data_IF_855798868617
#
_entry.id   IF_855798868617
#
_cell.length_a   1.000
_cell.length_b   1.000
_cell.length_c   1.000
_cell.angle_alpha   90.00
_cell.angle_beta   90.00
_cell.angle_gamma   90.00
#
_symmetry.space_group_name_H-M   'P 1'
#
loop_
_entity.id
_entity.type
_entity.pdbx_description
1 polymer ?
#
# COMPACT_ATOMS: atom_id res chain seq x y z
N UNK A 1 32.21 -14.23 -33.24
CA UNK A 1 30.66 -14.93 -33.67
C UNK A 1 29.87 -14.17 -33.49
N UNK A 2 29.21 -13.52 -32.46
CA UNK A 2 28.33 -12.81 -32.06
C UNK A 2 28.09 -11.43 -33.12
N UNK A 3 28.95 -10.69 -33.52
CA UNK A 3 28.61 -10.00 -34.57
C UNK A 3 28.10 -9.97 -35.93
N UNK A 4 28.75 -11.00 -36.23
CA UNK A 4 28.11 -11.65 -37.78
C UNK A 4 26.86 -11.76 -37.83
N UNK A 5 26.56 -12.61 -36.58
CA UNK A 5 25.27 -13.20 -36.44
C UNK A 5 24.42 -12.06 -36.46
N UNK A 6 24.78 -10.83 -35.17
CA UNK A 6 23.89 -9.57 -35.39
C UNK A 6 23.62 -8.79 -36.71
N UNK A 7 24.55 -8.69 -36.86
CA UNK A 7 24.63 -8.26 -38.48
C UNK A 7 23.85 -9.15 -39.90
N UNK A 8 23.96 -10.07 -39.62
CA UNK A 8 23.10 -11.48 -40.77
C UNK A 8 21.94 -10.67 -40.26
N UNK A 9 21.54 -10.67 -38.89
CA UNK A 9 19.99 -11.08 -38.68
C UNK A 9 19.32 -9.78 -38.88
N UNK A 10 20.10 -8.58 -38.60
CA UNK A 10 19.77 -7.21 -39.09
C UNK A 10 19.49 -6.71 -39.86
N UNK A 11 20.24 -6.81 -41.15
CA UNK A 11 19.90 -6.72 -43.00
C UNK A 11 18.88 -8.04 -43.08
N UNK A 12 18.62 -9.07 -42.64
CA UNK A 12 17.22 -9.44 -43.01
C UNK A 12 16.19 -9.04 -42.44
N UNK A 13 15.97 -8.77 -41.35
CA UNK A 13 15.17 -8.08 -40.52
C UNK A 13 14.57 -6.42 -41.52
N UNK A 14 15.27 -5.50 -41.33
CA UNK A 14 15.30 -4.63 -42.50
C UNK A 14 14.87 -4.86 -44.50
N UNK A 15 15.10 -6.51 -44.32
CA UNK A 15 14.74 -6.77 -45.80
C UNK A 15 13.45 -7.34 -45.41
N UNK A 16 12.50 -7.80 -44.14
CA UNK A 16 11.69 -8.52 -44.05
C UNK A 16 10.81 -7.44 -42.90
N UNK A 17 10.09 -6.36 -42.85
CA UNK A 17 9.70 -5.66 -41.63
C UNK A 17 8.05 -6.29 -41.22
N UNK A 18 7.58 -6.89 -42.17
CA UNK A 18 6.25 -8.18 -41.41
C UNK A 18 6.94 -8.86 -40.75
N UNK A 19 8.49 -9.26 -40.96
CA UNK A 19 8.39 -10.04 -39.55
C UNK A 19 8.95 -10.10 -38.47
N UNK A 20 9.55 -8.44 -39.14
CA UNK A 20 9.99 -8.30 -37.31
C UNK A 20 8.90 -7.30 -36.79
N UNK A 21 7.88 -7.19 -37.50
CA UNK A 21 6.66 -6.43 -36.82
C UNK A 21 6.21 -7.50 -35.88
N UNK A 22 5.99 -8.90 -36.54
CA UNK A 22 4.96 -10.14 -36.22
C UNK A 22 5.98 -10.15 -34.57
N UNK A 23 7.42 -10.40 -34.66
CA UNK A 23 8.53 -10.71 -33.83
C UNK A 23 8.25 -9.90 -32.24
N UNK A 24 8.04 -8.33 -32.84
CA UNK A 24 7.38 -7.22 -31.48
C UNK A 24 6.55 -7.14 -31.10
N UNK A 25 5.35 -7.38 -32.18
CA UNK A 25 4.06 -8.17 -31.24
C UNK A 25 4.20 -8.74 -30.43
N UNK A 26 4.94 -10.05 -30.85
CA UNK A 26 4.58 -10.91 -29.88
C UNK A 26 5.64 -10.61 -28.52
N UNK A 27 6.85 -10.24 -29.01
CA UNK A 27 7.77 -9.64 -27.67
C UNK A 27 7.12 -8.63 -26.24
N UNK A 28 6.20 -7.86 -26.88
CA UNK A 28 5.09 -6.78 -26.28
C UNK A 28 4.61 -7.50 -25.10
N UNK A 29 3.35 -8.52 -26.12
CA UNK A 29 2.55 -8.93 -25.55
C UNK A 29 3.14 -9.66 -24.40
N UNK A 30 4.35 -10.90 -24.63
CA UNK A 30 4.87 -11.24 -23.82
C UNK A 30 5.30 -10.69 -22.54
N UNK A 31 6.24 -9.66 -23.09
CA UNK A 31 6.80 -8.68 -21.77
C UNK A 31 5.15 -8.22 -20.90
N UNK A 32 3.97 -7.53 -21.72
CA UNK A 32 2.98 -7.26 -21.10
C UNK A 32 1.91 -8.03 -20.18
N UNK A 33 2.26 -9.47 -20.53
CA UNK A 33 1.34 -10.60 -19.84
C UNK A 33 2.13 -10.98 -18.53
N UNK A 34 3.66 -11.29 -18.92
CA UNK A 34 4.94 -11.24 -17.65
C UNK A 34 4.98 -10.34 -16.47
N UNK A 35 4.16 -9.17 -16.92
CA UNK A 35 4.42 -7.67 -16.31
C UNK A 35 2.61 -7.63 -15.20
N UNK A 36 1.99 -8.52 -16.22
CA UNK A 36 0.56 -8.13 -15.41
C UNK A 36 0.45 -9.26 -14.37
N UNK A 37 1.17 -10.41 -14.34
CA UNK A 37 1.40 -11.32 -13.99
C UNK A 37 2.27 -11.20 -12.72
N UNK A 38 2.76 -10.61 -12.64
CA UNK A 38 4.19 -10.08 -11.94
C UNK A 38 3.49 -9.14 -10.65
N UNK A 39 2.45 -8.28 -11.17
CA UNK A 39 1.50 -7.26 -10.32
C UNK A 39 0.64 -8.29 -9.66
N UNK A 40 -0.47 -9.00 -10.25
CA UNK A 40 -1.07 -9.66 -10.18
C UNK A 40 -0.56 -10.40 -8.42
N UNK A 41 0.51 -11.44 -8.79
CA UNK A 41 1.47 -11.98 -7.65
C UNK A 41 1.61 -10.89 -6.70
N UNK A 42 2.17 -9.79 -6.82
CA UNK A 42 2.57 -8.68 -5.81
C UNK A 42 0.88 -8.59 -5.12
N UNK A 43 -0.03 -8.34 -5.76
CA UNK A 43 -1.42 -7.85 -4.78
C UNK A 43 -2.06 -9.11 -3.99
N UNK A 44 -1.58 -10.39 -4.48
CA UNK A 44 -1.96 -11.09 -3.73
C UNK A 44 -1.15 -11.33 -2.51
N UNK A 45 0.23 -11.13 -2.56
CA UNK A 45 1.60 -11.18 -1.58
C UNK A 45 0.76 -9.70 -0.21
N UNK A 46 0.72 -9.06 -1.09
CA UNK A 46 0.19 -8.04 0.23
C UNK A 46 -0.79 -8.26 0.76
N UNK A 47 -2.36 -8.49 0.22
CA UNK A 47 -3.60 -8.95 0.60
C UNK A 47 -3.17 -9.91 1.77
N UNK A 48 -2.22 -10.41 1.55
CA UNK A 48 -1.86 -12.13 2.45
C UNK A 48 -1.01 -11.13 3.84
N UNK A 49 -0.49 -10.33 3.46
CA UNK A 49 -0.04 -9.62 4.85
C UNK A 49 -0.63 -8.86 5.60
N UNK A 50 -1.60 -8.46 4.84
CA UNK A 50 -2.57 -7.26 5.78
C UNK A 50 -3.87 -8.09 6.29
N UNK A 51 -4.33 -9.32 5.85
CA UNK A 51 -5.38 -10.18 6.00
C UNK A 51 -4.76 -10.80 7.11
N UNK A 52 -3.81 -11.21 7.41
CA UNK A 52 -2.90 -12.04 8.28
C UNK A 52 -2.32 -11.06 9.45
N UNK A 53 -2.89 -9.73 9.08
CA UNK A 53 -2.27 -9.14 10.43
C UNK A 53 -3.56 -8.47 11.04
N UNK A 54 -3.31 -9.59 12.65
CA UNK A 54 -3.91 -9.06 13.56
C UNK A 54 -4.18 -7.54 13.69
N UNK A 55 -4.76 -6.72 14.17
CA UNK A 55 -4.81 -5.11 15.03
C UNK A 55 -3.45 -4.82 15.18
N UNK A 56 -2.91 -3.71 15.27
CA UNK A 56 -1.47 -3.05 15.75
C UNK A 56 -1.82 -2.97 17.21
N UNK A 57 -0.77 -3.71 17.66
CA UNK A 57 -0.90 -4.04 19.65
C UNK A 57 -0.88 -2.66 19.71
N UNK A 58 -0.70 -1.69 19.10
CA UNK A 58 -0.54 -0.46 19.92
C UNK A 58 -1.92 0.70 19.51
N UNK A 59 -2.66 -0.02 18.38
CA UNK A 59 -4.05 0.68 18.74
C UNK A 59 -5.07 0.28 20.28
N UNK A 60 -4.94 1.41 20.50
CA UNK A 60 -6.88 1.26 21.86
C UNK A 60 -7.59 1.20 20.94
N UNK A 61 -8.05 0.43 20.56
CA UNK A 61 -9.47 0.82 20.08
C UNK A 61 -10.57 0.81 20.84
N UNK A 62 -11.56 1.68 20.16
CA UNK A 62 -13.08 1.76 20.82
C UNK A 62 -14.08 0.81 21.06
N UNK A 63 -14.73 0.60 21.99
CA UNK A 63 -15.88 -0.37 22.57
C UNK A 63 -17.46 -0.79 21.21
N UNK A 64 -17.66 0.60 20.44
CA UNK A 64 -18.37 0.81 19.26
C UNK A 64 -18.01 -0.16 18.39
N UNK A 65 -18.60 -1.08 17.59
CA UNK A 65 -18.23 -1.57 16.15
C UNK A 65 -19.18 -0.85 15.23
N UNK A 66 -20.34 0.38 15.47
CA UNK A 66 -20.44 0.93 14.40
C UNK A 66 -19.76 1.95 14.34
N UNK A 67 -19.21 2.09 12.96
CA UNK A 67 -18.00 2.86 12.10
C UNK A 67 -19.13 4.40 12.27
N UNK A 68 -20.02 4.62 11.83
CA UNK A 68 -21.09 5.78 11.83
C UNK A 68 -20.98 6.55 13.04
N UNK A 69 -20.75 5.88 14.44
CA UNK A 69 -20.14 6.76 15.84
C UNK A 69 -18.66 6.23 16.31
N UNK A 70 -18.19 6.29 15.16
CA UNK A 70 -16.58 5.36 16.03
C UNK A 70 -15.57 6.62 15.63
N UNK A 71 -14.77 7.18 15.84
CA UNK A 71 -13.60 8.01 15.53
C UNK A 71 -12.26 7.54 15.62
N UNK A 72 -10.68 8.04 15.60
CA UNK A 72 -9.98 7.77 15.42
C UNK A 72 -8.93 8.74 15.42
N UNK A 73 -8.07 8.62 16.58
CA UNK A 73 -6.72 9.85 16.42
C UNK A 73 -5.98 9.59 16.37
N UNK A 74 -4.75 9.91 15.70
CA UNK A 74 -4.00 9.52 14.92
C UNK A 74 -2.70 10.46 15.71
N UNK A 75 -2.12 10.43 16.74
CA UNK A 75 -1.19 10.42 17.63
C UNK A 75 0.59 10.53 17.07
N UNK A 76 1.01 11.51 17.31
CA UNK A 76 2.66 11.60 17.18
C UNK A 76 3.48 11.06 18.51
N UNK A 77 3.68 9.79 18.22
CA UNK A 77 4.98 9.15 19.47
C UNK A 77 3.88 8.33 20.77
N UNK A 78 4.49 7.54 21.13
CA UNK A 78 4.09 6.94 22.36
C UNK A 78 3.83 7.66 23.54
N UNK A 79 4.41 8.81 23.78
CA UNK A 79 4.40 9.69 24.95
C UNK A 79 2.60 10.66 25.25
N UNK A 80 2.85 11.21 24.07
CA UNK A 80 1.19 12.01 23.67
C UNK A 80 -0.09 10.68 23.48
N UNK A 81 -0.05 9.50 22.86
CA UNK A 81 -0.30 8.21 23.02
C UNK A 81 -0.63 7.76 24.00
N UNK A 82 0.06 7.41 24.99
CA UNK A 82 -0.22 7.71 26.74
C UNK A 82 -1.37 8.34 26.74
N UNK A 83 -1.09 9.72 26.95
CA UNK A 83 -2.11 10.91 27.55
C UNK A 83 -3.12 11.14 27.00
N UNK A 84 -3.50 10.79 25.22
CA UNK A 84 -4.45 10.45 24.58
C UNK A 84 -5.53 9.17 25.00
N UNK A 85 -4.68 7.96 25.35
CA UNK A 85 -5.37 7.20 25.75
C UNK A 85 -6.41 7.28 27.66
N UNK A 86 -5.31 8.19 27.91
CA UNK A 86 -5.95 8.36 29.77
C UNK A 86 -7.20 9.20 29.32
N UNK A 87 -7.32 10.07 28.53
CA UNK A 87 -8.25 10.82 28.04
C UNK A 87 -9.73 11.28 27.47
N UNK A 88 -9.67 10.05 26.70
CA UNK A 88 -10.30 9.30 25.19
C UNK A 88 -11.60 8.88 26.38
N UNK A 89 -12.52 9.08 25.71
CA UNK A 89 -14.09 8.59 25.49
C UNK A 89 -13.71 6.58 24.36
N UNK A 90 -13.78 6.12 25.47
CA UNK A 90 -13.35 4.40 25.06
C UNK A 90 -14.69 4.00 24.49
N UNK A 91 -15.66 4.83 24.50
CA UNK A 91 -16.89 3.98 24.13
C UNK A 91 -16.81 4.01 22.39
N UNK A 92 -16.33 5.08 22.18
CA UNK A 92 -16.43 5.54 20.53
C UNK A 92 -15.19 6.19 19.98
N UNK A 93 -14.17 6.56 21.24
CA UNK A 93 -12.43 7.11 20.47
C UNK A 93 -11.63 6.17 20.43
N UNK A 94 -10.67 5.36 19.55
CA UNK A 94 -10.07 4.64 18.92
C UNK A 94 -8.36 5.66 19.42
N UNK A 95 -7.27 5.42 19.91
CA UNK A 95 -6.15 5.95 19.66
C UNK A 95 -5.60 5.27 19.12
N UNK A 96 -4.40 5.66 17.60
CA UNK A 96 -3.07 5.22 17.18
C UNK A 96 -1.81 5.82 17.06
N UNK A 97 -0.83 5.63 18.04
CA UNK A 97 0.32 6.46 18.17
C UNK A 97 1.09 6.11 16.86
N UNK A 98 1.58 7.01 16.34
CA UNK A 98 2.65 6.31 15.43
C UNK A 98 3.82 6.50 15.92
N UNK A 99 5.22 6.40 15.45
CA UNK A 99 6.09 6.30 15.54
C UNK A 99 7.27 6.74 14.77
N UNK A 100 7.96 8.32 14.91
CA UNK A 100 9.37 8.74 14.08
C UNK A 100 8.56 9.12 12.89
N UNK A 101 9.75 9.28 11.64
CA UNK A 101 8.88 10.38 10.44
C UNK A 101 8.21 9.11 9.81
N UNK A 102 6.96 9.40 9.49
CA UNK A 102 5.80 8.72 8.48
C UNK A 102 6.52 8.94 7.19
N UNK A 103 7.05 8.00 6.54
CA UNK A 103 7.22 7.85 4.76
C UNK A 103 6.53 8.64 3.80
N UNK A 104 7.87 9.52 3.13
CA UNK A 104 6.45 10.18 2.42
C UNK A 104 6.29 9.41 1.25
N UNK A 105 5.05 8.85 1.29
CA UNK A 105 4.59 8.22 0.32
C UNK A 105 4.40 8.46 -1.06
N UNK A 106 4.34 9.66 -1.27
CA UNK A 106 4.08 10.62 -2.85
C UNK A 106 5.42 10.47 -3.53
N UNK A 107 6.40 9.86 -2.65
CA UNK A 107 7.57 10.15 -2.80
C UNK A 107 8.71 8.64 -3.21
N UNK A 108 7.95 7.39 -2.75
CA UNK A 108 7.82 6.49 -2.27
C UNK A 108 7.44 5.62 -3.53
N UNK A 109 8.16 3.97 -3.40
CA UNK A 109 7.60 3.19 -4.66
C UNK A 109 6.48 2.51 -3.39
N UNK A 110 5.56 2.00 -4.15
CA UNK A 110 4.52 1.18 -3.73
C UNK A 110 5.25 0.28 -2.78
N UNK A 111 5.79 -0.39 -2.88
CA UNK A 111 6.99 -2.06 -2.36
C UNK A 111 7.08 -0.97 -0.60
N UNK A 112 8.23 -0.36 -0.78
CA UNK A 112 8.70 -0.08 0.40
C UNK A 112 7.30 0.59 1.34
N UNK A 113 6.33 1.18 0.38
CA UNK A 113 4.99 1.74 1.35
C UNK A 113 4.53 0.66 2.68
N UNK A 114 4.19 -0.88 1.66
CA UNK A 114 3.52 -1.84 2.48
C UNK A 114 4.48 -2.64 3.26
N UNK A 115 5.83 -2.20 3.17
CA UNK A 115 6.84 -2.86 3.99
C UNK A 115 6.88 -2.07 5.41
N UNK A 116 6.68 -0.69 5.58
CA UNK A 116 6.90 0.03 6.64
C UNK A 116 5.36 0.09 7.17
N UNK A 117 6.39 -0.45 8.88
CA UNK A 117 4.99 -0.94 9.72
C UNK A 117 4.22 0.01 10.26
N UNK A 118 4.30 1.32 10.15
CA UNK A 118 3.81 2.24 10.62
C UNK A 118 2.55 2.28 9.75
N UNK A 119 2.68 2.68 8.38
CA UNK A 119 1.72 2.16 7.29
C UNK A 119 1.07 1.35 7.38
N UNK A 120 1.75 0.12 7.46
CA UNK A 120 0.53 -1.37 7.41
C UNK A 120 -0.41 -1.14 9.02
N UNK A 121 0.16 -0.28 9.70
CA UNK A 121 -0.36 0.12 11.11
C UNK A 121 -1.80 0.36 10.80
N UNK A 122 -1.40 1.50 10.34
CA UNK A 122 -2.93 2.72 9.80
C UNK A 122 -3.62 1.86 8.89
N UNK A 123 -3.19 1.38 7.74
CA UNK A 123 -4.09 0.55 6.85
C UNK A 123 -4.92 -0.53 7.38
N UNK A 124 -4.60 -1.40 8.41
CA UNK A 124 -4.70 -2.71 9.47
C UNK A 124 -5.36 -1.87 10.07
N UNK A 125 -5.40 -0.64 10.78
CA UNK A 125 -6.49 0.16 11.98
C UNK A 125 -7.44 0.75 11.32
N UNK A 126 -7.48 1.18 9.92
CA UNK A 126 -8.70 2.22 9.62
C UNK A 126 -9.58 0.99 8.65
N UNK A 127 -9.00 0.22 8.00
CA UNK A 127 -9.89 -0.86 7.12
C UNK A 127 -9.32 -0.41 5.78
N UNK A 128 -8.64 0.17 5.30
CA UNK A 128 -8.57 0.30 4.18
C UNK A 128 -7.83 -0.80 3.59
N UNK A 129 -7.92 -0.66 2.07
CA UNK A 129 -8.09 -1.67 1.39
C UNK A 129 -6.55 -1.64 0.91
N UNK A 130 -6.18 -1.91 -0.29
CA UNK A 130 -4.60 -1.94 -0.94
C UNK A 130 -5.13 -0.79 -2.47
N UNK A 131 -4.29 -0.09 -2.43
CA UNK A 131 -3.77 0.71 -3.55
C UNK A 131 -4.23 0.02 -5.12
N UNK A 132 -5.12 -0.02 -5.82
CA UNK A 132 -5.50 -0.77 -7.04
C UNK A 132 -6.73 -1.56 -6.79
N UNK A 133 -7.10 -2.10 -5.89
CA UNK A 133 -8.82 -2.53 -5.19
C UNK A 133 -9.74 -1.26 -5.34
N UNK A 134 -11.07 -1.67 -5.62
CA UNK A 134 -12.19 -0.47 -5.62
C UNK A 134 -12.04 -0.43 -3.65
N UNK A 135 -12.41 0.84 -3.64
CA UNK A 135 -12.28 0.94 -2.06
C UNK A 135 -13.57 0.58 -2.22
N UNK A 136 -13.66 -0.46 -0.79
CA UNK A 136 -14.94 -0.51 0.08
C UNK A 136 -15.35 -0.01 1.47
N UNK A 137 -16.09 0.91 1.18
CA UNK A 137 -16.71 1.44 1.91
C UNK A 137 -16.93 0.97 3.40
N UNK A 138 -17.49 -0.32 2.93
CA UNK A 138 -18.15 -0.80 4.21
C UNK A 138 -17.38 -1.93 5.24
N UNK A 139 -15.43 -1.78 4.65
CA UNK A 139 -14.62 -2.43 5.81
C UNK A 139 -14.22 -0.88 6.55
N UNK A 140 -14.52 0.30 6.37
CA UNK A 140 -13.89 1.39 7.10
C UNK A 140 -14.40 1.23 8.55
N UNK A 141 -13.59 1.27 9.43
CA UNK A 141 -14.10 1.34 10.71
C UNK A 141 -14.11 2.12 11.92
N UNK A 142 -14.09 3.31 11.21
CA UNK A 142 -14.35 4.76 11.51
C UNK A 142 -14.64 6.03 10.74
N UNK A 143 -15.57 6.68 11.20
CA UNK A 143 -16.50 7.69 10.38
C UNK A 143 -15.29 9.04 10.23
N UNK A 144 -14.59 9.30 11.36
CA UNK A 144 -13.86 10.06 11.41
C UNK A 144 -12.48 9.53 11.72
N UNK A 145 -11.08 10.90 11.18
CA UNK A 145 -9.93 10.16 11.40
C UNK A 145 -9.72 11.62 11.60
N UNK A 146 -9.18 11.79 12.70
CA UNK A 146 -8.31 13.04 13.58
C UNK A 146 -6.70 13.11 13.76
N UNK A 147 -6.19 14.22 13.02
CA UNK A 147 -4.78 13.70 13.20
C UNK A 147 -4.36 14.77 14.15
N UNK A 148 -3.22 14.41 15.19
CA UNK A 148 -2.94 14.90 16.17
C UNK A 148 -1.17 15.07 15.87
N UNK A 149 -0.41 16.54 15.64
CA UNK A 149 0.74 16.72 15.67
C UNK A 149 1.15 17.45 16.86
N UNK A 150 2.23 17.43 17.15
CA UNK A 150 2.89 18.43 18.53
C UNK A 150 3.48 19.37 17.06
N UNK A 151 3.46 20.75 16.81
CA UNK A 151 4.01 21.75 16.06
C UNK A 151 5.38 22.17 17.07
N UNK A 152 6.18 22.10 16.62
CA UNK A 152 7.76 21.98 16.81
C UNK A 152 8.20 23.51 16.42
N UNK A 153 7.06 24.88 17.10
CA UNK A 153 7.81 25.70 16.85
C UNK A 153 9.58 25.86 17.41
#
# INVERSE_FOLDING_TARGET
MDSLIGEALTKYMEFNPGILDLILEKAIQSFNAAEAARRARELVRRKSVLESSTLPGKLADCSSRDPSESEIYIVEGDSAGGSAKQGRDRNFQAILPLRGKILNIEKTDDTKIYKNTEIQSLITALGLGIKGEEFDESSLRYHRVVIMTVDHC
#
